data_IF_530711572058
#
_entry.id   IF_530711572058
#
_cell.length_a   1.000
_cell.length_b   1.000
_cell.length_c   1.000
_cell.angle_alpha   90.00
_cell.angle_beta   90.00
_cell.angle_gamma   90.00
#
_symmetry.space_group_name_H-M   'P 1'
#
loop_
_entity.id
_entity.type
_entity.pdbx_description
1 polymer ?
#
# COMPACT_ATOMS: atom_id res chain seq x y z
N UNK A 1 -8.07 25.53 -9.18
CA UNK A 1 -7.78 26.34 -10.57
C UNK A 1 -8.40 25.99 -11.74
N UNK A 2 -8.96 27.39 -12.25
CA UNK A 2 -9.31 27.48 -13.40
C UNK A 2 -9.02 27.68 -14.35
N UNK A 3 -7.54 27.92 -14.85
CA UNK A 3 -6.72 27.85 -15.46
C UNK A 3 -5.93 26.83 -15.95
N UNK A 4 -6.29 26.26 -17.28
CA UNK A 4 -5.97 25.13 -17.61
C UNK A 4 -4.29 24.88 -17.86
N UNK A 5 -3.29 26.01 -18.49
CA UNK A 5 -1.87 25.81 -18.04
C UNK A 5 -1.28 26.14 -16.84
N UNK A 6 -1.72 26.66 -15.98
CA UNK A 6 -1.16 26.37 -14.91
C UNK A 6 -1.91 24.77 -13.99
N UNK A 7 -2.56 24.10 -14.54
CA UNK A 7 -2.78 22.41 -14.25
C UNK A 7 -2.07 21.91 -14.85
N UNK A 8 -1.06 22.10 -15.80
CA UNK A 8 -0.27 21.22 -16.32
C UNK A 8 0.84 21.15 -15.93
N UNK A 9 1.38 22.34 -14.70
CA UNK A 9 2.50 22.16 -14.15
C UNK A 9 2.18 21.49 -12.70
N UNK A 10 2.94 20.43 -12.15
CA UNK A 10 2.83 19.48 -11.06
C UNK A 10 3.25 20.37 -9.61
N UNK A 11 2.28 20.60 -8.70
CA UNK A 11 2.42 21.12 -7.63
C UNK A 11 4.05 20.76 -6.85
N UNK A 12 4.24 19.44 -6.95
CA UNK A 12 5.66 19.34 -6.45
C UNK A 12 6.53 19.99 -7.26
N UNK A 13 6.55 20.19 -8.46
CA UNK A 13 7.51 21.49 -8.84
C UNK A 13 7.52 22.23 -8.65
N UNK A 14 6.38 23.23 -8.41
CA UNK A 14 6.30 24.46 -8.06
C UNK A 14 6.86 24.50 -6.65
N UNK A 15 6.43 23.27 -5.54
CA UNK A 15 7.02 23.58 -4.37
C UNK A 15 8.22 23.44 -4.45
N UNK A 16 9.47 23.09 -5.54
CA UNK A 16 10.88 22.72 -5.43
C UNK A 16 11.25 24.11 -6.16
N UNK A 17 10.56 24.73 -7.26
CA UNK A 17 11.21 25.97 -7.57
C UNK A 17 11.21 27.07 -6.62
N UNK A 18 9.95 26.88 -5.73
CA UNK A 18 10.25 28.12 -4.60
C UNK A 18 10.86 27.77 -3.81
N UNK A 19 11.35 26.48 -3.53
CA UNK A 19 12.24 26.34 -2.87
C UNK A 19 13.36 26.74 -3.30
N UNK A 20 13.92 26.76 -4.13
CA UNK A 20 15.06 27.05 -4.61
C UNK A 20 15.25 28.35 -5.02
N UNK A 21 14.24 29.23 -5.41
CA UNK A 21 14.30 30.95 -5.50
C UNK A 21 14.25 30.94 -3.38
N UNK A 22 13.87 30.39 -2.64
CA UNK A 22 13.53 30.82 -1.50
C UNK A 22 15.38 30.67 -0.68
N UNK A 23 15.68 29.54 -1.50
CA UNK A 23 17.14 28.96 -1.22
C UNK A 23 18.50 29.55 -1.97
N UNK A 24 18.14 30.47 -3.00
CA UNK A 24 18.90 31.40 -2.82
C UNK A 24 18.63 32.93 -2.73
N UNK A 25 17.84 33.21 -2.06
CA UNK A 25 17.36 34.47 -1.53
C UNK A 25 17.94 34.48 -0.21
N UNK A 26 18.12 33.56 0.40
CA UNK A 26 18.64 32.98 2.24
C UNK A 26 20.24 32.55 1.79
N UNK A 27 20.66 32.34 0.68
CA UNK A 27 22.09 32.21 0.29
C UNK A 27 22.64 30.91 0.90
N UNK A 28 21.16 30.04 0.83
CA UNK A 28 21.90 28.25 1.18
C UNK A 28 23.25 28.09 0.67
N UNK A 29 23.65 28.28 -0.21
CA UNK A 29 25.05 27.74 -0.51
C UNK A 29 26.23 28.52 0.25
N UNK A 30 26.22 29.64 0.88
CA UNK A 30 27.01 29.18 1.71
C UNK A 30 26.88 29.22 3.03
N UNK A 31 28.19 29.43 3.67
CA UNK A 31 27.98 29.02 5.33
C UNK A 31 28.03 30.34 5.93
N UNK A 32 26.48 30.90 6.61
CA UNK A 32 26.85 32.56 7.83
C UNK A 32 25.53 31.65 8.33
N UNK A 33 25.86 33.12 9.75
CA UNK A 33 25.01 32.57 10.43
C UNK A 33 23.64 34.00 10.03
N UNK A 34 22.00 33.43 9.94
CA UNK A 34 21.31 34.03 9.56
C UNK A 34 20.38 34.97 10.90
N UNK A 35 20.56 36.23 11.12
CA UNK A 35 19.71 36.32 12.63
C UNK A 35 17.99 37.08 12.02
N UNK A 36 17.20 35.67 12.69
CA UNK A 36 15.85 36.19 12.66
C UNK A 36 15.57 37.22 13.91
N UNK A 37 14.74 38.51 13.26
CA UNK A 37 14.37 39.54 14.12
C UNK A 37 15.18 40.07 15.01
N UNK A 38 16.38 40.64 14.21
CA UNK A 38 17.45 40.89 14.67
C UNK A 38 17.41 42.20 16.15
N UNK A 39 15.81 42.86 16.17
CA UNK A 39 15.44 44.02 16.91
C UNK A 39 14.73 43.49 18.05
N UNK A 40 14.08 42.04 18.06
CA UNK A 40 13.29 41.47 18.78
C UNK A 40 13.99 40.95 20.17
N UNK A 41 13.17 42.00 21.37
CA UNK A 41 13.95 41.57 22.59
C UNK A 41 13.58 40.30 23.71
N UNK A 42 12.74 39.60 22.79
CA UNK A 42 12.29 38.20 23.30
C UNK A 42 12.58 37.40 23.39
N UNK A 43 13.66 36.72 22.72
CA UNK A 43 14.36 35.44 22.11
C UNK A 43 15.57 36.11 21.95
N UNK A 44 16.45 35.90 23.21
CA UNK A 44 17.97 35.62 23.28
C UNK A 44 18.41 34.27 22.32
N UNK A 45 19.37 35.18 21.23
CA UNK A 45 20.07 34.24 20.45
C UNK A 45 19.34 33.14 19.46
N UNK A 46 18.81 33.39 18.13
CA UNK A 46 18.44 32.76 17.11
C UNK A 46 19.83 32.86 15.81
N UNK A 47 20.83 32.69 16.37
CA UNK A 47 21.83 32.46 15.54
C UNK A 47 21.81 30.92 14.85
N UNK A 48 20.92 30.79 13.74
CA UNK A 48 20.88 29.59 13.04
C UNK A 48 21.77 30.09 12.18
N UNK A 49 23.16 28.81 11.86
CA UNK A 49 24.20 28.38 10.78
C UNK A 49 23.20 27.91 9.80
N UNK A 50 23.04 28.84 8.46
CA UNK A 50 22.74 28.38 7.14
C UNK A 50 23.50 27.70 6.05
N UNK A 51 23.65 27.06 5.31
CA UNK A 51 24.51 26.82 4.57
C UNK A 51 23.98 25.85 3.52
N UNK A 52 25.16 24.83 2.91
CA UNK A 52 24.94 23.90 1.56
C UNK A 52 24.13 22.24 2.33
N UNK A 53 24.94 22.64 3.93
CA UNK A 53 24.27 20.87 4.82
C UNK A 53 22.54 21.06 4.16
N UNK A 54 21.89 22.21 4.31
CA UNK A 54 20.30 21.87 3.69
C UNK A 54 20.15 21.64 2.46
N UNK A 55 20.81 22.07 1.49
CA UNK A 55 20.44 21.32 -0.05
C UNK A 55 20.83 19.85 0.30
N UNK A 56 20.50 19.43 -1.33
CA UNK A 56 20.60 17.83 -1.76
C UNK A 56 22.03 17.63 -2.01
N UNK A 57 22.71 16.72 -1.74
CA UNK A 57 23.86 16.46 -2.19
C UNK A 57 23.91 14.72 -2.87
N UNK A 58 24.41 15.18 -3.89
CA UNK A 58 24.66 13.90 -4.63
C UNK A 58 26.05 13.88 -5.17
N UNK A 59 26.94 12.86 -5.75
CA UNK A 59 27.86 12.62 -6.03
C UNK A 59 28.21 13.41 -7.36
N UNK A 60 29.61 14.55 -7.50
CA UNK A 60 30.00 15.34 -8.41
C UNK A 60 30.47 14.59 -9.59
N UNK A 61 30.29 13.17 -9.00
CA UNK A 61 30.93 12.33 -10.31
C UNK A 61 30.11 10.73 -10.66
N UNK A 62 29.19 11.12 -11.75
CA UNK A 62 28.20 9.95 -11.40
C UNK A 62 28.86 8.25 -11.55
N UNK A 63 30.00 7.99 -11.69
CA UNK A 63 30.74 6.79 -12.10
C UNK A 63 31.49 6.28 -10.15
N UNK A 64 31.28 7.56 -9.40
CA UNK A 64 31.63 7.28 -8.01
C UNK A 64 30.31 6.70 -6.94
N UNK A 65 29.36 7.60 -7.96
CA UNK A 65 27.75 6.88 -7.24
C UNK A 65 27.36 4.89 -7.24
N UNK A 66 28.65 4.34 -7.78
CA UNK A 66 28.65 2.72 -8.05
C UNK A 66 29.18 1.96 -7.11
N UNK A 67 28.57 0.90 -6.42
CA UNK A 67 29.18 0.07 -5.67
C UNK A 67 29.08 -1.34 -5.83
N UNK A 68 30.04 -2.07 -5.54
CA UNK A 68 30.24 -3.83 -5.97
C UNK A 68 29.56 -4.44 -4.60
N UNK A 69 29.26 -5.51 -4.68
CA UNK A 69 28.42 -6.23 -3.12
C UNK A 69 29.34 -6.72 -2.56
N UNK A 70 29.86 -6.20 -1.31
CA UNK A 70 30.50 -7.16 -0.15
C UNK A 70 29.96 -7.82 0.27
N UNK A 71 30.64 -9.13 0.14
CA UNK A 71 29.36 -10.51 0.94
C UNK A 71 30.15 -10.47 2.21
N UNK A 72 31.14 -9.93 3.26
CA UNK A 72 31.51 -10.21 4.20
C UNK A 72 30.62 -10.46 5.45
N UNK A 73 29.63 -9.57 4.97
CA UNK A 73 28.32 -9.83 6.17
C UNK A 73 27.60 -10.85 5.99
N UNK A 74 27.55 -11.47 4.50
CA UNK A 74 26.70 -13.35 4.20
C UNK A 74 26.32 -14.13 5.52
N UNK A 75 27.28 -14.35 6.45
CA UNK A 75 27.46 -15.07 7.42
C UNK A 75 26.67 -14.65 8.66
N UNK A 76 26.50 -13.02 8.65
CA UNK A 76 26.03 -12.69 10.53
C UNK A 76 24.43 -13.11 10.56
N UNK A 77 23.76 -12.79 11.41
CA UNK A 77 22.72 -12.89 11.71
C UNK A 77 22.20 -11.47 11.17
N UNK A 78 22.70 -10.09 11.32
CA UNK A 78 22.32 -8.40 11.35
C UNK A 78 21.98 -8.75 9.85
N UNK A 79 22.39 -9.54 8.47
CA UNK A 79 22.55 -9.51 7.44
C UNK A 79 21.09 -10.01 7.02
N UNK A 80 20.89 -11.16 7.84
CA UNK A 80 19.93 -12.03 7.13
C UNK A 80 18.25 -11.35 7.74
N UNK A 81 18.43 -10.61 8.98
CA UNK A 81 17.30 -10.10 9.67
C UNK A 81 16.72 -8.96 8.75
N UNK A 82 18.04 -7.88 7.96
CA UNK A 82 17.89 -6.93 6.89
C UNK A 82 17.28 -7.53 5.67
N UNK A 83 17.85 -8.90 5.45
CA UNK A 83 17.67 -9.52 3.84
C UNK A 83 15.83 -9.94 4.10
N UNK A 84 15.43 -10.42 5.34
CA UNK A 84 13.71 -10.71 5.42
C UNK A 84 12.96 -9.78 5.83
N UNK A 85 13.17 -8.43 6.14
CA UNK A 85 12.80 -7.68 6.42
C UNK A 85 12.07 -6.94 5.13
N UNK A 86 13.48 -6.68 4.10
CA UNK A 86 13.19 -5.92 3.37
C UNK A 86 12.47 -6.87 2.52
N UNK A 87 12.50 -8.33 1.80
CA UNK A 87 11.68 -9.38 1.59
C UNK A 87 10.30 -9.10 1.73
N UNK A 88 10.28 -9.45 3.13
CA UNK A 88 8.87 -9.10 3.52
C UNK A 88 8.13 -7.93 3.29
N UNK A 89 8.21 -6.73 3.54
CA UNK A 89 8.45 -5.21 3.35
C UNK A 89 7.64 -4.68 1.78
N UNK A 90 8.98 -5.23 0.97
CA UNK A 90 9.33 -4.50 -0.70
C UNK A 90 7.87 -5.98 -0.87
N UNK A 91 7.85 -7.17 -0.83
CA UNK A 91 7.14 -7.93 -1.33
C UNK A 91 4.90 -7.77 -1.07
N UNK A 92 4.77 -7.13 -0.05
CA UNK A 92 3.40 -6.67 0.88
C UNK A 92 3.19 -5.63 -0.11
N UNK A 93 4.65 -4.69 -0.13
CA UNK A 93 4.28 -3.04 -0.72
C UNK A 93 4.22 -3.72 -2.35
N UNK A 94 4.53 -4.71 -3.14
CA UNK A 94 4.73 -4.69 -4.18
C UNK A 94 2.93 -5.09 -4.35
N UNK A 95 2.33 -6.20 -3.67
CA UNK A 95 1.35 -7.03 -4.38
C UNK A 95 0.34 -6.20 -3.65
N UNK A 96 0.28 -5.14 -2.57
CA UNK A 96 -0.88 -4.21 -2.12
C UNK A 96 -0.37 -3.04 -3.42
N UNK A 97 0.17 -2.76 -3.71
CA UNK A 97 0.46 -1.65 -4.61
C UNK A 97 0.02 -2.33 -6.46
N UNK A 98 -0.10 -3.49 -6.60
CA UNK A 98 -0.32 -3.92 -7.55
C UNK A 98 -1.89 -4.35 -7.88
N UNK A 99 -2.43 -4.77 -6.64
CA UNK A 99 -4.42 -4.68 -6.91
C UNK A 99 -4.80 -3.31 -6.49
N UNK A 100 -3.62 -2.09 -5.94
CA UNK A 100 -4.59 -0.79 -6.23
C UNK A 100 -4.35 -0.46 -7.39
N UNK A 101 -3.63 -0.87 -8.13
CA UNK A 101 -3.17 0.06 -9.36
C UNK A 101 -4.20 -0.74 -10.44
N UNK A 102 -4.21 -2.09 -10.27
CA UNK A 102 -5.17 -2.67 -10.49
C UNK A 102 -6.39 -2.25 -10.91
N UNK A 103 -7.19 -2.13 -9.26
CA UNK A 103 -8.50 -1.47 -9.15
C UNK A 103 -8.73 -0.15 -10.24
N UNK A 104 -7.26 0.68 -10.39
CA UNK A 104 -7.42 2.34 -10.93
C UNK A 104 -7.50 1.70 -12.57
N UNK A 105 -7.22 0.76 -12.73
CA UNK A 105 -6.69 0.64 -14.45
C UNK A 105 -8.31 0.92 -15.40
N UNK A 106 -8.45 1.80 -15.72
CA UNK A 106 -9.54 1.67 -16.98
C UNK A 106 -10.08 1.07 -17.46
N UNK A 107 -8.58 0.27 -17.76
CA UNK A 107 -8.80 -1.18 -18.85
C UNK A 107 -9.47 -2.49 -17.89
N UNK A 108 -9.38 -2.28 -16.77
CA UNK A 108 -9.95 -3.35 -16.11
C UNK A 108 -9.04 -4.82 -16.08
N UNK A 109 -7.55 -4.89 -16.04
CA UNK A 109 -6.53 -6.07 -16.45
C UNK A 109 -6.13 -5.70 -15.30
N UNK A 110 -5.86 -7.41 -14.91
CA UNK A 110 -5.21 -7.96 -14.17
C UNK A 110 -3.86 -8.25 -14.01
N UNK A 111 -2.78 -7.91 -12.70
CA UNK A 111 -2.17 -7.96 -12.47
C UNK A 111 -1.68 -9.60 -12.06
N UNK A 112 -0.35 -10.62 -12.68
CA UNK A 112 0.10 -11.92 -12.10
C UNK A 112 0.98 -11.35 -11.07
N UNK A 113 0.29 -11.56 -9.46
CA UNK A 113 1.34 -11.07 -9.00
C UNK A 113 2.58 -11.75 -8.63
N UNK A 114 2.45 -13.12 -8.62
CA UNK A 114 3.69 -13.77 -8.72
C UNK A 114 4.88 -13.60 -9.67
N UNK A 115 4.07 -13.21 -10.72
CA UNK A 115 5.24 -12.53 -12.01
C UNK A 115 5.67 -11.18 -11.74
N UNK A 116 4.84 -10.41 -10.93
CA UNK A 116 5.27 -8.94 -10.31
C UNK A 116 6.10 -8.95 -9.32
N UNK A 117 6.32 -10.09 -8.39
CA UNK A 117 7.06 -10.19 -7.17
C UNK A 117 8.19 -10.96 -7.83
N UNK A 118 8.25 -11.64 -8.77
CA UNK A 118 9.61 -12.10 -9.83
C UNK A 118 10.52 -11.06 -10.32
N UNK A 119 9.67 -10.15 -10.73
CA UNK A 119 10.27 -9.25 -11.89
C UNK A 119 10.95 -8.18 -10.50
N UNK A 120 10.24 -7.75 -9.31
CA UNK A 120 10.83 -6.62 -8.32
C UNK A 120 11.83 -7.68 -8.18
N UNK A 121 11.77 -8.74 -7.87
CA UNK A 121 12.96 -9.46 -7.23
C UNK A 121 14.09 -9.67 -8.11
N UNK A 122 14.59 -9.86 -9.18
CA UNK A 122 15.16 -9.96 -10.24
C UNK A 122 15.55 -7.86 -10.78
N UNK A 123 14.82 -7.11 -10.48
CA UNK A 123 15.25 -6.08 -10.48
C UNK A 123 15.75 -5.36 -9.75
N UNK A 124 15.86 -5.95 -8.23
CA UNK A 124 16.31 -5.57 -6.57
C UNK A 124 17.88 -6.39 -6.95
N UNK A 125 18.26 -7.33 -7.69
CA UNK A 125 19.06 -8.41 -7.98
C UNK A 125 19.98 -7.23 -8.19
N UNK A 126 19.58 -6.89 -9.57
CA UNK A 126 20.76 -6.02 -10.42
C UNK A 126 20.96 -4.70 -9.98
N UNK A 127 19.71 -4.39 -9.12
CA UNK A 127 19.91 -2.68 -8.85
C UNK A 127 21.33 -2.65 -7.48
N UNK A 128 21.18 -4.49 -6.77
CA UNK A 128 22.12 -4.39 -5.88
C UNK A 128 23.62 -4.65 -6.39
N UNK A 129 23.77 -5.22 -7.80
CA UNK A 129 24.66 -5.58 -8.16
C UNK A 129 25.58 -4.70 -8.08
N UNK A 130 24.91 -2.81 -8.40
CA UNK A 130 25.07 -1.53 -8.62
C UNK A 130 25.26 -0.63 -7.96
N UNK A 131 25.21 -1.31 -6.42
CA UNK A 131 24.70 -0.30 -5.48
C UNK A 131 23.99 -0.06 -5.03
N UNK A 132 22.89 0.30 -5.65
CA UNK A 132 21.55 0.87 -5.57
C UNK A 132 20.52 0.00 -4.63
N UNK A 133 20.09 1.07 -3.70
CA UNK A 133 19.40 0.76 -3.18
C UNK A 133 17.49 0.33 -3.45
N UNK A 134 17.07 -0.62 -2.26
CA UNK A 134 15.87 -1.75 -2.76
C UNK A 134 15.00 -1.23 -3.37
N UNK A 135 14.64 -1.11 -4.53
CA UNK A 135 13.76 -0.42 -4.97
C UNK A 135 12.03 -1.43 -4.53
N UNK A 136 10.99 -0.53 -4.59
CA UNK A 136 9.69 -0.90 -4.62
C UNK A 136 8.69 -0.65 -5.41
N UNK A 137 7.76 -1.03 -5.45
CA UNK A 137 6.05 -0.55 -6.23
C UNK A 137 5.74 0.59 -5.29
N UNK A 138 5.04 1.77 -6.44
CA UNK A 138 4.27 2.82 -5.87
C UNK A 138 3.37 2.86 -6.21
N UNK A 139 2.30 3.25 -5.41
CA UNK A 139 0.98 3.34 -5.81
C UNK A 139 1.21 5.33 -6.79
N UNK A 140 1.40 5.87 -5.94
CA UNK A 140 1.63 7.60 -5.78
C UNK A 140 1.78 7.59 -7.45
N UNK A 141 2.93 7.06 -7.71
CA UNK A 141 3.41 7.37 -9.25
C UNK A 141 2.82 6.25 -10.13
N UNK A 142 2.15 5.08 -9.59
CA UNK A 142 1.62 4.48 -11.24
C UNK A 142 0.28 4.96 -11.13
N UNK A 143 -0.19 5.47 -10.16
CA UNK A 143 -1.54 6.54 -10.34
C UNK A 143 -1.66 8.10 -11.01
N UNK A 144 -0.75 8.13 -10.96
CA UNK A 144 -0.17 9.68 -11.89
C UNK A 144 0.22 9.49 -12.99
N UNK A 145 0.77 7.75 -13.78
CA UNK A 145 1.23 7.45 -14.66
C UNK A 145 -0.44 7.16 -15.22
N UNK A 146 -1.10 6.44 -14.59
CA UNK A 146 -2.60 6.36 -15.44
C UNK A 146 -3.58 6.99 -15.76
N UNK A 147 -3.54 8.31 -14.74
CA UNK A 147 -4.18 9.55 -14.80
C UNK A 147 -3.52 10.68 -15.98
N UNK A 148 -2.46 10.38 -16.41
CA UNK A 148 -1.67 10.70 -17.78
C UNK A 148 -1.62 9.98 -19.01
N UNK A 149 -2.72 8.77 -18.52
CA UNK A 149 -3.46 7.89 -20.01
C UNK A 149 -2.28 7.25 -20.22
N UNK A 150 -1.05 6.72 -19.42
CA UNK A 150 -0.03 5.08 -19.94
C UNK A 150 -0.78 4.10 -20.05
N UNK A 151 0.01 3.52 -21.10
CA UNK A 151 -1.04 1.96 -21.22
C UNK A 151 -0.40 0.78 -21.21
N UNK A 152 1.20 0.87 -21.16
CA UNK A 152 2.24 -0.08 -21.40
C UNK A 152 3.24 0.22 -20.50
N UNK A 153 4.01 -0.68 -20.47
CA UNK A 153 5.26 -0.80 -19.53
C UNK A 153 6.30 0.14 -19.88
N UNK A 154 6.48 0.66 -20.82
CA UNK A 154 7.36 1.92 -21.44
C UNK A 154 7.51 3.40 -20.98
N UNK A 155 6.17 3.72 -20.30
CA UNK A 155 5.80 4.51 -19.61
C UNK A 155 6.71 4.36 -18.28
N UNK A 156 7.17 3.19 -17.70
CA UNK A 156 7.97 2.65 -16.77
C UNK A 156 9.63 3.32 -17.50
N UNK A 157 10.02 2.56 -18.13
CA UNK A 157 11.33 2.59 -18.81
C UNK A 157 11.59 4.11 -19.55
N UNK A 158 10.74 4.49 -19.61
CA UNK A 158 11.07 6.68 -20.41
C UNK A 158 11.00 7.03 -19.20
N UNK A 159 10.41 7.04 -17.90
CA UNK A 159 10.40 7.70 -17.03
C UNK A 159 12.02 7.43 -16.22
N UNK A 160 12.17 6.16 -16.16
CA UNK A 160 13.94 5.77 -15.42
C UNK A 160 14.83 6.58 -16.52
N UNK A 161 14.24 6.59 -17.61
CA UNK A 161 15.54 7.08 -18.44
C UNK A 161 15.61 8.69 -18.44
N UNK A 162 14.58 8.86 -18.57
CA UNK A 162 14.35 10.28 -18.34
C UNK A 162 15.12 11.03 -17.14
N UNK A 163 14.74 10.07 -15.54
CA UNK A 163 15.15 10.59 -14.61
C UNK A 163 17.29 10.47 -13.97
N UNK A 164 17.52 9.17 -15.27
CA UNK A 164 18.97 9.30 -15.10
C UNK A 164 19.58 10.16 -16.35
N UNK A 165 18.37 10.21 -17.15
CA UNK A 165 19.43 11.73 -18.19
C UNK A 165 19.32 13.12 -17.17
N UNK A 166 18.50 12.97 -16.56
CA UNK A 166 18.64 14.68 -15.60
C UNK A 166 19.51 14.48 -13.86
N UNK A 167 19.82 13.38 -13.88
CA UNK A 167 20.68 12.96 -12.77
C UNK A 167 22.48 13.05 -13.21
N UNK A 168 22.16 13.37 -14.30
CA UNK A 168 23.89 13.03 -15.32
C UNK A 168 23.75 14.75 -15.70
N UNK A 169 23.01 14.84 -16.33
CA UNK A 169 22.91 16.40 -17.12
C UNK A 169 22.69 17.09 -16.08
N UNK A 170 22.20 17.54 -15.05
CA UNK A 170 21.66 18.48 -13.93
C UNK A 170 22.25 18.42 -12.69
N UNK A 171 23.06 17.89 -12.16
CA UNK A 171 23.90 17.80 -11.12
C UNK A 171 23.82 18.94 -10.35
N UNK A 172 24.19 20.40 -11.32
CA UNK A 172 24.20 21.45 -10.21
C UNK A 172 22.98 22.35 -9.74
N UNK A 173 21.78 21.95 -10.69
CA UNK A 173 20.26 21.93 -10.37
C UNK A 173 20.08 21.18 -9.40
N UNK A 174 20.26 20.02 -9.42
CA UNK A 174 20.06 19.28 -8.28
C UNK A 174 20.49 19.64 -6.71
N UNK A 175 21.61 19.82 -6.56
CA UNK A 175 22.51 20.52 -5.81
C UNK A 175 21.74 21.85 -5.16
N UNK A 176 21.12 22.42 -6.08
CA UNK A 176 20.06 23.65 -5.43
C UNK A 176 19.30 23.40 -4.45
N UNK A 177 18.43 22.12 -4.60
CA UNK A 177 17.30 21.80 -4.33
C UNK A 177 17.53 22.15 -2.87
N UNK A 178 16.62 22.74 -1.68
CA UNK A 178 16.42 22.36 -0.71
C UNK A 178 15.58 20.97 0.30
N UNK A 179 16.63 20.52 1.21
CA UNK A 179 15.97 19.48 2.04
C UNK A 179 14.54 19.82 2.25
N UNK A 180 14.36 21.26 2.83
CA UNK A 180 13.07 21.59 3.42
C UNK A 180 11.99 21.49 2.48
N UNK A 181 12.20 21.68 1.17
CA UNK A 181 11.11 21.82 -0.35
C UNK A 181 10.50 20.27 0.26
N UNK A 182 11.98 19.21 0.50
CA UNK A 182 11.29 17.63 0.10
C UNK A 182 10.71 17.35 1.40
N UNK A 183 10.98 17.70 2.32
CA UNK A 183 10.56 17.55 3.75
C UNK A 183 9.33 17.93 3.71
N UNK A 184 8.42 19.74 3.09
CA UNK A 184 7.48 20.03 3.16
C UNK A 184 6.32 18.79 1.83
N UNK A 185 6.94 18.21 1.11
CA UNK A 185 6.50 17.77 -0.13
C UNK A 185 6.29 16.00 0.67
N UNK A 186 6.92 15.23 1.70
CA UNK A 186 7.03 14.10 2.07
C UNK A 186 6.06 14.30 3.16
N UNK A 187 5.85 15.58 3.97
CA UNK A 187 4.58 15.84 5.45
C UNK A 187 3.35 15.96 4.19
N UNK A 188 3.28 16.70 3.41
CA UNK A 188 1.72 16.72 2.86
C UNK A 188 1.44 14.98 2.29
N UNK A 189 2.37 14.70 1.41
CA UNK A 189 2.49 13.12 1.43
C UNK A 189 1.51 12.64 2.46
N UNK A 190 2.20 12.12 3.45
CA UNK A 190 2.20 11.68 4.37
C UNK A 190 0.53 12.06 5.34
N UNK A 191 0.25 13.39 5.49
CA UNK A 191 -0.92 13.85 5.50
C UNK A 191 -2.12 13.70 5.01
N UNK A 192 -1.56 13.41 3.30
CA UNK A 192 -3.33 12.85 2.34
C UNK A 192 -3.43 11.45 2.71
N UNK A 193 -2.30 10.73 3.04
CA UNK A 193 -1.96 9.40 3.08
C UNK A 193 -2.46 8.91 4.60
N UNK A 194 -2.85 9.48 5.74
CA UNK A 194 -3.01 9.23 6.73
C UNK A 194 -4.36 10.27 6.75
N UNK A 195 -4.52 10.61 6.40
CA UNK A 195 -5.90 11.96 6.71
C UNK A 195 -7.39 11.87 7.41
N UNK A 196 -7.78 12.48 7.95
CA UNK A 196 -8.71 11.80 9.20
C UNK A 196 -10.06 11.42 8.08
N UNK A 197 -10.00 11.34 7.25
CA UNK A 197 -11.47 10.49 6.50
C UNK A 197 -10.64 9.38 6.20
N UNK A 198 -9.91 8.83 6.14
CA UNK A 198 -9.38 7.63 6.16
C UNK A 198 -9.98 7.20 7.72
N UNK A 199 -9.31 7.40 8.53
CA UNK A 199 -10.07 7.09 9.83
C UNK A 199 -11.91 7.12 10.09
N UNK A 200 -11.71 8.08 9.56
CA UNK A 200 -13.83 7.84 9.46
C UNK A 200 -14.39 6.79 8.16
N UNK A 201 -13.35 6.31 7.60
CA UNK A 201 -13.58 5.12 6.65
C UNK A 201 -13.66 4.37 7.63
N UNK A 202 -12.41 3.95 8.08
CA UNK A 202 -12.26 2.60 9.26
C UNK A 202 -13.46 2.87 10.14
N UNK A 203 -14.04 3.61 10.52
CA UNK A 203 -15.17 3.76 11.67
C UNK A 203 -16.38 3.07 11.10
N UNK A 204 -16.77 4.10 9.99
CA UNK A 204 -17.65 2.94 8.97
C UNK A 204 -18.01 2.03 8.87
N UNK A 205 -16.90 1.50 8.82
CA UNK A 205 -16.75 -0.11 8.89
C UNK A 205 -17.07 -0.93 10.16
N UNK A 206 -17.17 -0.49 10.84
CA UNK A 206 -17.01 -1.03 12.63
C UNK A 206 -16.06 -0.49 13.64
N UNK A 207 -16.33 0.02 14.41
CA UNK A 207 -15.45 0.52 15.53
C UNK A 207 -14.33 -1.01 15.99
N UNK A 208 -14.48 -2.25 15.56
CA UNK A 208 -13.40 -2.91 15.38
C UNK A 208 -12.49 -3.02 14.67
N UNK A 209 -12.95 -2.21 13.55
CA UNK A 209 -12.05 -2.44 12.50
C UNK A 209 -11.05 -0.69 12.73
N UNK A 210 -11.91 0.04 13.22
CA UNK A 210 -11.06 1.11 13.76
C UNK A 210 -9.80 1.08 14.81
N UNK A 211 -10.61 -0.13 15.52
CA UNK A 211 -9.60 -0.21 16.74
C UNK A 211 -8.50 -1.28 16.55
N UNK A 212 -8.51 -2.05 15.36
CA UNK A 212 -8.04 -2.91 14.27
C UNK A 212 -6.57 -1.90 13.58
N UNK A 213 -6.83 -0.70 13.04
CA UNK A 213 -6.51 0.21 12.54
C UNK A 213 -5.54 1.11 13.32
N UNK A 214 -5.69 1.75 14.78
CA UNK A 214 -5.43 2.27 15.59
C UNK A 214 -4.12 1.69 16.41
N UNK A 215 -4.60 0.17 16.52
CA UNK A 215 -3.71 -0.85 17.45
C UNK A 215 -2.16 -0.87 16.15
N UNK A 216 -2.37 -1.32 15.37
CA UNK A 216 -1.38 -1.39 13.96
C UNK A 216 -0.62 -0.30 14.03
N UNK A 217 -1.33 0.78 13.75
CA UNK A 217 -0.67 2.29 13.76
C UNK A 217 0.14 2.34 14.59
N UNK A 218 -0.39 2.41 15.76
CA UNK A 218 0.48 2.59 17.49
C UNK A 218 1.57 1.97 17.36
N UNK A 219 1.47 0.72 16.91
CA UNK A 219 2.32 -0.57 16.75
C UNK A 219 3.39 -0.21 15.82
N UNK A 220 3.28 0.50 14.37
CA UNK A 220 4.20 0.70 13.16
C UNK A 220 4.85 1.72 13.95
N UNK A 221 4.91 2.78 14.82
CA UNK A 221 5.19 3.84 15.20
C UNK A 221 6.05 3.98 16.51
N UNK A 222 5.56 3.11 17.07
CA UNK A 222 6.29 2.40 18.31
C UNK A 222 7.51 1.48 18.10
N UNK A 223 7.64 0.88 17.16
CA UNK A 223 8.55 0.19 16.97
C UNK A 223 9.02 0.05 15.24
N UNK A 224 8.42 -0.84 14.01
CA UNK A 224 8.79 -0.59 13.16
C UNK A 224 7.33 -1.42 12.51
N UNK A 225 7.84 -1.09 10.54
CA UNK A 225 6.50 -1.73 10.22
C UNK A 225 5.91 -3.33 10.54
N UNK A 226 7.19 -4.19 10.18
CA UNK A 226 6.93 -5.68 10.40
C UNK A 226 6.49 -6.13 11.66
N UNK A 227 6.96 -5.47 12.93
CA UNK A 227 6.11 -5.82 13.94
C UNK A 227 5.08 -5.21 14.24
N UNK A 228 4.48 -4.33 13.80
CA UNK A 228 3.08 -3.39 13.79
C UNK A 228 2.19 -4.15 12.97
N UNK A 229 2.26 -4.88 11.56
CA UNK A 229 1.90 -6.01 11.01
C UNK A 229 1.52 -6.83 11.75
N UNK A 230 2.84 -7.51 12.55
CA UNK A 230 2.59 -8.52 13.58
C UNK A 230 1.45 -8.50 14.74
N UNK A 231 1.35 -7.34 15.24
CA UNK A 231 0.80 -6.76 16.33
C UNK A 231 -0.88 -7.04 15.67
N UNK A 232 -0.86 -5.90 14.36
CA UNK A 232 -2.23 -6.19 14.32
C UNK A 232 -2.78 -7.49 13.57
N UNK A 233 -2.01 -8.34 12.92
CA UNK A 233 -2.83 -9.86 12.80
C UNK A 233 -2.72 -10.66 13.98
N UNK A 234 -1.96 -10.00 15.37
CA UNK A 234 -1.90 -11.21 16.34
C UNK A 234 -3.44 -11.03 16.88
N UNK A 235 -3.52 -9.43 16.89
CA UNK A 235 -4.75 -8.97 17.81
C UNK A 235 -6.05 -9.23 17.01
N UNK A 236 -5.80 -9.26 15.56
CA UNK A 236 -6.84 -9.70 14.61
C UNK A 236 -7.32 -11.58 15.08
N UNK A 237 -6.62 -12.12 15.14
CA UNK A 237 -6.74 -13.68 15.93
C UNK A 237 -7.88 -13.50 16.84
N UNK A 238 -6.63 -12.92 18.21
CA UNK A 238 -7.37 -12.70 19.44
C UNK A 238 -9.03 -12.53 19.47
N UNK A 239 -9.22 -11.40 18.54
CA UNK A 239 -10.50 -10.83 18.16
C UNK A 239 -11.32 -11.72 18.30
N UNK A 240 -10.81 -12.58 17.20
CA UNK A 240 -11.93 -13.84 16.02
C UNK A 240 -12.12 -15.36 17.29
N UNK A 241 -11.12 -15.38 18.03
CA UNK A 241 -11.52 -15.99 19.24
C UNK A 241 -12.43 -15.64 20.58
N UNK A 242 -12.59 -14.61 20.59
CA UNK A 242 -13.21 -13.80 21.22
C UNK A 242 -14.92 -14.17 20.91
N UNK A 243 -14.74 -13.74 20.17
CA UNK A 243 -16.16 -14.19 18.73
C UNK A 243 -16.73 -15.45 18.16
N UNK A 244 -15.86 -16.57 19.60
CA UNK A 244 -16.53 -17.81 19.21
C UNK A 244 -15.78 -18.65 17.78
N UNK A 245 -14.63 -17.95 17.26
CA UNK A 245 -14.12 -18.91 15.82
C UNK A 245 -13.16 -19.47 16.67
N UNK A 246 -13.72 -21.18 16.63
CA UNK A 246 -12.69 -22.23 16.82
C UNK A 246 -11.52 -22.19 16.59
N UNK A 247 -10.48 -22.42 16.92
CA UNK A 247 -8.99 -22.74 16.26
C UNK A 247 -8.68 -23.14 15.41
N UNK A 248 -9.39 -24.48 15.38
CA UNK A 248 -9.49 -25.20 14.14
C UNK A 248 -10.36 -24.51 12.45
N UNK A 249 -11.26 -23.57 13.00
CA UNK A 249 -11.31 -23.07 11.75
C UNK A 249 -10.79 -21.83 11.33
N UNK A 250 -9.64 -21.38 12.15
CA UNK A 250 -8.57 -20.49 11.79
C UNK A 250 -7.81 -20.31 10.68
N UNK A 251 -7.37 -21.98 10.42
CA UNK A 251 -6.55 -21.79 8.63
C UNK A 251 -7.06 -22.50 7.82
N UNK A 252 -8.76 -23.24 8.17
CA UNK A 252 -9.02 -24.29 7.11
C UNK A 252 -10.43 -23.20 6.94
N UNK A 253 -11.25 -23.32 6.22
CA UNK A 253 -12.61 -22.81 5.83
C UNK A 253 -12.74 -24.28 5.14
N UNK A 254 -14.20 -24.58 5.98
CA UNK A 254 -14.91 -25.53 5.35
C UNK A 254 -16.22 -25.12 4.72
N UNK A 255 -16.22 -26.00 3.53
CA UNK A 255 -16.82 -25.69 2.45
C UNK A 255 -16.64 -26.87 1.70
N UNK A 256 -18.14 -26.79 0.87
CA UNK A 256 -18.02 -27.81 -0.26
C UNK A 256 -18.94 -26.97 -1.73
N UNK A 257 -17.99 -27.81 -2.85
CA UNK A 257 -18.71 -27.54 -3.90
C UNK A 257 -19.49 -28.77 -4.38
N UNK A 258 -21.04 -28.41 -4.57
CA UNK A 258 -21.66 -29.15 -5.27
C UNK A 258 -22.29 -28.74 -6.80
N UNK A 259 -22.01 -29.36 -7.68
CA UNK A 259 -22.82 -29.18 -8.77
C UNK A 259 -24.23 -29.55 -8.84
N UNK A 260 -25.13 -29.09 -9.01
CA UNK A 260 -26.54 -29.17 -9.01
C UNK A 260 -26.54 -29.72 -10.80
N UNK A 261 -26.26 -28.50 -11.17
CA UNK A 261 -26.45 -29.10 -13.07
C UNK A 261 -25.50 -28.93 -13.66
N UNK A 262 -25.18 -28.44 -15.41
CA UNK A 262 -24.22 -28.20 -15.77
C UNK A 262 -23.98 -26.81 -15.58
N UNK A 263 -25.15 -25.76 -15.27
CA UNK A 263 -25.08 -24.47 -15.32
C UNK A 263 -24.94 -23.87 -14.01
N UNK A 264 -25.04 -24.91 -12.94
CA UNK A 264 -25.04 -24.24 -11.46
C UNK A 264 -24.15 -25.06 -10.34
N UNK A 265 -23.50 -24.30 -9.82
CA UNK A 265 -22.52 -24.09 -9.25
C UNK A 265 -22.72 -23.75 -7.25
N UNK A 266 -22.87 -25.04 -6.22
CA UNK A 266 -23.30 -24.36 -5.10
C UNK A 266 -22.15 -24.63 -4.26
N UNK A 267 -21.70 -23.33 -3.53
CA UNK A 267 -21.00 -23.31 -2.69
C UNK A 267 -21.43 -22.90 -1.25
N UNK A 268 -21.36 -24.43 -0.59
CA UNK A 268 -21.82 -24.33 0.79
C UNK A 268 -20.66 -23.85 1.90
N UNK A 269 -20.80 -22.59 2.62
CA UNK A 269 -19.97 -21.87 4.00
C UNK A 269 -20.57 -22.55 5.12
N UNK A 270 -19.33 -23.06 5.40
CA UNK A 270 -19.97 -23.74 7.22
C UNK A 270 -19.01 -23.36 7.92
N UNK A 271 -19.26 -22.80 9.29
CA UNK A 271 -18.48 -22.28 10.11
C UNK A 271 -18.05 -21.32 9.97
N UNK A 272 -17.13 -20.74 10.67
CA UNK A 272 -16.20 -19.11 10.14
C UNK A 272 -15.36 -18.82 9.19
N UNK A 273 -15.75 -18.11 8.44
CA UNK A 273 -15.10 -17.56 7.11
C UNK A 273 -14.17 -16.65 7.47
N UNK A 274 -12.88 -16.55 7.55
CA UNK A 274 -12.43 -15.75 8.27
C UNK A 274 -10.74 -15.07 6.85
N UNK A 275 -10.35 -14.26 6.98
CA UNK A 275 -9.04 -13.63 6.57
C UNK A 275 -8.24 -15.12 5.90
N UNK A 276 -7.97 -15.45 7.31
CA UNK A 276 -6.82 -16.36 7.29
C UNK A 276 -7.36 -17.66 7.08
N UNK A 277 -8.48 -18.03 6.57
CA UNK A 277 -9.01 -19.25 6.16
C UNK A 277 -9.45 -19.29 4.76
N UNK A 278 -9.32 -17.97 4.24
CA UNK A 278 -9.96 -17.72 2.60
C UNK A 278 -9.08 -18.26 1.52
N UNK A 279 -8.40 -18.20 1.45
CA UNK A 279 -7.00 -18.57 0.46
C UNK A 279 -7.54 -20.12 -0.26
N UNK A 280 -8.06 -20.95 0.66
CA UNK A 280 -8.64 -22.24 0.06
C UNK A 280 -9.98 -22.07 -0.67
N UNK A 281 -10.93 -21.05 -0.01
CA UNK A 281 -11.88 -20.71 -1.47
C UNK A 281 -11.60 -20.19 -2.38
N UNK A 282 -10.66 -19.18 -2.17
CA UNK A 282 -10.32 -18.25 -3.52
C UNK A 282 -9.75 -19.23 -4.77
N UNK A 283 -9.01 -19.97 -4.23
CA UNK A 283 -8.38 -21.51 -5.24
C UNK A 283 -9.56 -21.99 -5.50
N UNK A 284 -10.29 -22.73 -4.98
CA UNK A 284 -11.63 -23.10 -5.28
C UNK A 284 -12.14 -22.59 -6.58
N UNK A 285 -12.63 -21.06 -6.18
CA UNK A 285 -12.93 -20.72 -7.34
C UNK A 285 -12.83 -19.76 -8.80
N UNK A 286 -10.94 -19.95 -8.88
CA UNK A 286 -10.81 -19.42 -10.08
C UNK A 286 -10.39 -20.98 -10.70
N UNK A 287 -11.46 -22.18 -10.39
CA UNK A 287 -11.27 -22.95 -11.56
C UNK A 287 -12.74 -22.70 -12.01
N UNK A 288 -13.41 -21.97 -11.70
CA UNK A 288 -14.89 -22.14 -12.20
C UNK A 288 -14.95 -21.17 -13.41
N UNK A 289 -15.88 -22.21 -14.40
CA UNK A 289 -16.14 -21.42 -15.57
C UNK A 289 -16.95 -20.18 -15.56
N UNK A 290 -16.64 -19.28 -16.78
CA UNK A 290 -17.15 -17.81 -16.52
C UNK A 290 -18.59 -17.63 -16.87
N UNK A 291 -19.23 -18.82 -17.39
CA UNK A 291 -20.94 -19.21 -17.94
C UNK A 291 -21.53 -19.62 -16.82
N UNK A 292 -20.89 -20.29 -15.88
CA UNK A 292 -22.09 -20.90 -14.34
C UNK A 292 -22.68 -19.50 -13.64
N UNK A 293 -23.68 -20.19 -13.04
CA UNK A 293 -24.57 -19.76 -12.02
C UNK A 293 -24.23 -19.99 -10.58
N UNK A 294 -22.97 -19.24 -9.76
CA UNK A 294 -22.58 -19.59 -8.32
C UNK A 294 -23.36 -18.73 -7.57
N UNK A 295 -23.66 -19.89 -6.66
CA UNK A 295 -24.93 -19.79 -5.77
C UNK A 295 -24.02 -20.08 -3.90
N UNK A 296 -23.62 -18.98 -3.84
CA UNK A 296 -23.21 -19.31 -1.91
C UNK A 296 -24.38 -19.41 -1.17
N UNK A 297 -23.83 -20.23 -0.27
CA UNK A 297 -24.97 -21.04 0.81
C UNK A 297 -24.34 -20.45 2.35
N UNK A 298 -24.95 -19.38 2.95
CA UNK A 298 -24.14 -19.08 3.77
C UNK A 298 -24.71 -19.18 5.23
N UNK A 299 -26.05 -20.13 5.41
CA UNK A 299 -26.97 -20.48 6.13
C UNK A 299 -26.25 -21.24 7.46
N UNK A 300 -24.94 -21.81 7.29
CA UNK A 300 -24.26 -22.87 7.97
C UNK A 300 -23.15 -21.77 8.59
N UNK A 301 -22.50 -20.75 7.86
CA UNK A 301 -21.95 -20.03 8.48
C UNK A 301 -21.92 -19.05 9.60
N UNK A 302 -21.57 -19.38 10.98
CA UNK A 302 -21.92 -18.49 11.89
C UNK A 302 -20.90 -17.52 12.07
N UNK A 303 -20.07 -17.37 11.57
CA UNK A 303 -19.14 -15.93 11.44
C UNK A 303 -18.61 -15.47 10.31
N UNK A 304 -18.79 -14.23 9.63
CA UNK A 304 -18.29 -13.67 8.18
C UNK A 304 -17.51 -12.33 8.59
N UNK A 305 -15.74 -12.43 8.67
CA UNK A 305 -15.70 -11.25 8.50
C UNK A 305 -15.57 -10.49 7.76
N UNK A 306 -14.62 -8.82 7.86
CA UNK A 306 -14.61 -8.17 6.67
C UNK A 306 -14.30 -8.75 5.66
N UNK A 307 -13.33 -9.23 5.63
CA UNK A 307 -12.56 -9.31 4.35
C UNK A 307 -13.09 -10.95 3.09
N UNK A 308 -13.72 -11.55 4.27
CA UNK A 308 -14.58 -12.51 3.92
C UNK A 308 -15.70 -11.99 2.52
N UNK A 309 -16.40 -10.76 3.85
CA UNK A 309 -17.42 -9.92 2.65
C UNK A 309 -17.01 -8.95 1.42
N UNK A 310 -16.19 -8.39 1.75
CA UNK A 310 -15.32 -7.89 0.43
C UNK A 310 -15.04 -8.29 -0.31
N UNK A 311 -14.34 -10.26 -0.49
CA UNK A 311 -14.18 -10.81 -1.13
C UNK A 311 -15.30 -11.35 -2.19
N UNK A 312 -16.16 -11.98 -1.51
CA UNK A 312 -17.69 -12.30 -2.13
C UNK A 312 -18.11 -11.09 -2.69
N UNK A 313 -18.70 -10.05 -2.34
CA UNK A 313 -18.53 -9.05 -3.17
C UNK A 313 -17.72 -8.65 -4.55
N UNK A 314 -16.81 -8.51 -3.99
CA UNK A 314 -15.33 -7.97 -5.24
C UNK A 314 -15.83 -9.44 -6.37
N UNK A 315 -16.00 -10.52 -5.93
CA UNK A 315 -16.06 -12.09 -6.71
C UNK A 315 -17.15 -12.05 -7.71
N UNK A 316 -18.55 -11.54 -7.38
CA UNK A 316 -19.54 -11.47 -7.30
C UNK A 316 -19.44 -10.12 -8.53
N UNK A 317 -19.06 -8.73 -8.57
CA UNK A 317 -19.08 -8.05 -9.17
C UNK A 317 -17.74 -8.42 -10.34
N UNK A 318 -16.81 -8.93 -10.04
CA UNK A 318 -15.72 -9.33 -11.26
C UNK A 318 -16.49 -10.37 -12.00
N UNK A 319 -16.90 -11.86 -11.41
CA UNK A 319 -17.57 -12.74 -12.35
C UNK A 319 -18.98 -12.13 -13.01
N UNK A 320 -19.66 -11.39 -12.76
CA UNK A 320 -20.96 -10.76 -13.73
C UNK A 320 -20.23 -10.28 -14.30
N UNK A 321 -19.22 -9.59 -14.69
CA UNK A 321 -18.52 -8.58 -15.44
C UNK A 321 -18.17 -9.35 -16.92
N UNK A 322 -17.74 -10.88 -16.39
CA UNK A 322 -17.45 -11.67 -17.17
C UNK A 322 -18.79 -12.64 -17.85
N UNK A 323 -19.63 -12.05 -17.53
CA UNK A 323 -20.87 -13.08 -18.09
C UNK A 323 -21.35 -13.85 -17.49
N UNK A 324 -21.22 -14.28 -16.01
CA UNK A 324 -21.37 -15.21 -15.19
C UNK A 324 -22.75 -14.97 -14.14
N UNK A 325 -23.10 -15.26 -13.72
CA UNK A 325 -23.64 -15.33 -12.36
C UNK A 325 -23.76 -15.20 -11.06
N UNK A 326 -23.41 -14.69 -10.17
CA UNK A 326 -23.33 -14.51 -8.37
C UNK A 326 -24.67 -14.54 -7.39
N UNK A 327 -24.70 -15.80 -6.53
CA UNK A 327 -25.98 -15.19 -5.77
C UNK A 327 -25.73 -15.43 -4.03
N UNK A 328 -26.22 -14.89 -3.58
CA UNK A 328 -26.01 -14.95 -1.85
C UNK A 328 -27.20 -15.36 -1.43
N UNK A 329 -27.26 -16.81 -0.74
CA UNK A 329 -27.97 -17.29 0.11
C UNK A 329 -27.92 -17.11 1.66
N UNK A 330 -29.01 -16.95 2.49
CA UNK A 330 -28.76 -17.38 3.85
C UNK A 330 -28.10 -15.49 4.90
N UNK A 331 -28.08 -14.90 3.65
CA UNK A 331 -27.28 -13.39 4.65
C UNK A 331 -28.49 -12.68 5.48
N UNK A 332 -29.55 -12.79 5.30
CA UNK A 332 -30.99 -12.79 6.02
C UNK A 332 -30.73 -13.21 7.66
N UNK A 333 -30.37 -14.27 7.73
CA UNK A 333 -30.05 -14.82 8.66
C UNK A 333 -29.36 -14.09 9.56
N UNK A 334 -27.75 -13.51 9.25
CA UNK A 334 -26.88 -12.63 9.98
C UNK A 334 -27.50 -11.16 10.52
N UNK A 335 -26.80 -11.31 11.74
CA UNK A 335 -27.00 -9.38 12.05
C UNK A 335 -25.20 -9.04 12.31
N UNK A 336 -25.08 -7.69 11.46
CA UNK A 336 -23.90 -7.08 11.34
C UNK A 336 -23.64 -6.35 12.47
N UNK A 337 -22.09 -6.05 12.52
CA UNK A 337 -21.74 -5.60 13.33
C UNK A 337 -21.46 -3.94 13.33
N UNK A 338 -21.66 -3.29 12.12
CA UNK A 338 -21.87 -2.06 11.68
C UNK A 338 -22.77 -2.00 10.66
N UNK A 339 -23.43 -0.74 10.86
CA UNK A 339 -24.33 -0.40 9.28
C UNK A 339 -23.65 0.34 8.22
N UNK A 340 -22.84 -1.36 7.61
CA UNK A 340 -21.87 -1.31 6.38
C UNK A 340 -22.00 -2.60 6.32
N UNK A 341 -22.52 -2.89 4.49
CA UNK A 341 -22.59 -4.05 3.31
C UNK A 341 -21.40 -4.57 3.92
N UNK A 342 -20.31 -4.03 4.03
CA UNK A 342 -19.18 -4.96 4.17
C UNK A 342 -19.01 -5.64 5.67
N UNK A 343 -19.56 -4.87 7.30
CA UNK A 343 -19.20 -5.10 8.30
C UNK A 343 -18.87 -6.45 8.25
N UNK A 344 -18.60 -7.13 9.55
CA UNK A 344 -18.45 -8.27 9.93
C UNK A 344 -20.02 -9.24 10.17
N UNK A 345 -20.27 -9.95 10.22
CA UNK A 345 -21.42 -10.68 10.69
C UNK A 345 -21.23 -12.15 11.30
N UNK A 346 -22.24 -12.30 12.08
CA UNK A 346 -22.54 -13.13 12.94
C UNK A 346 -24.10 -14.02 12.60
N UNK A 347 -24.14 -15.21 12.67
CA UNK A 347 -25.50 -15.46 12.50
C UNK A 347 -26.36 -15.48 13.54
N UNK A 348 -27.96 -15.08 13.43
CA UNK A 348 -28.68 -14.97 14.47
C UNK A 348 -28.52 -15.86 15.15
N UNK A 349 -28.55 -15.93 16.76
CA UNK A 349 -29.19 -16.77 17.22
C UNK A 349 -30.63 -17.02 17.43
N UNK A 350 -31.14 -18.44 16.34
CA UNK A 350 -32.66 -18.33 16.71
C UNK A 350 -32.96 -17.85 17.79
N UNK A 351 -33.61 -17.54 18.52
CA UNK A 351 -34.53 -17.64 19.75
C UNK A 351 -35.50 -18.62 19.86
N UNK A 352 -35.15 -19.71 20.44
CA UNK A 352 -35.98 -20.81 21.00
C UNK A 352 -37.05 -20.28 21.74
#
# INVERSE_FOLDING_TARGET
LKNRYLKMIPAPLLVVLLGMALGRYFDLAHEHIYLFLPDATFLPHHEATVGPKFLVTIADNFLASFFFPDFAKAGTFEFWTSVISICLVGSLESVLSAMAVDKLDPYQRRSNLDRDLTAVGIGNLICGLIGGLPMIAEIVRSSANINNGARTGWANFFHGAFLLLFVVLFPRLIHSIPLASLAALLVFTGFRLASPREFSKAFKLGKEQLFLFVVTIAGVLATDLLIGVAIGITVKFLLHLLRGVKPTHLFRMTFTLREEDADRLHVEIKGAAIFSNLIGLKQALTRVPADKTVVFHLHEAYFLDHTVMEFLHDFQRDYEAQGGHCQFLGLEYHETYADHPLAARHLKIKSA
#
